data_IF_373946554136
#
_entry.id   IF_373946554136
#
_cell.length_a   1.000
_cell.length_b   1.000
_cell.length_c   1.000
_cell.angle_alpha   90.00
_cell.angle_beta   90.00
_cell.angle_gamma   90.00
#
_symmetry.space_group_name_H-M   'P 1'
#
loop_
_entity.id
_entity.type
_entity.pdbx_description
1 polymer ?
#
# COMPACT_ATOMS: atom_id res chain seq x y z
N UNK A 1 15.58 28.89 6.65
CA UNK A 1 14.40 28.23 7.36
C UNK A 1 15.84 27.47 8.27
N UNK A 2 15.16 27.42 9.75
CA UNK A 2 16.10 26.88 10.51
C UNK A 2 16.69 25.16 10.53
N UNK A 3 17.24 25.15 11.14
CA UNK A 3 18.04 23.51 10.90
C UNK A 3 16.95 22.41 11.47
N UNK A 4 15.99 22.82 12.68
CA UNK A 4 15.21 21.89 12.91
C UNK A 4 14.16 21.66 12.22
N UNK A 5 14.11 22.88 11.30
CA UNK A 5 12.64 22.57 10.01
C UNK A 5 13.23 21.93 9.04
N UNK A 6 14.46 22.09 8.62
CA UNK A 6 15.06 21.21 7.62
C UNK A 6 14.91 19.30 7.80
N UNK A 7 15.50 19.72 9.01
CA UNK A 7 15.19 18.07 9.26
C UNK A 7 14.73 17.12 9.23
N UNK A 8 13.04 17.91 10.03
CA UNK A 8 11.67 17.14 10.12
C UNK A 8 11.21 17.16 8.67
N UNK A 9 11.23 18.51 8.00
CA UNK A 9 10.94 17.94 6.35
C UNK A 9 11.85 17.23 5.31
N UNK A 10 13.29 16.80 5.62
CA UNK A 10 13.45 15.90 5.03
C UNK A 10 13.33 14.73 5.49
N UNK A 11 13.25 14.36 7.20
CA UNK A 11 12.39 13.27 7.60
C UNK A 11 11.17 12.92 7.10
N UNK A 12 10.20 13.96 7.23
CA UNK A 12 8.82 13.65 6.73
C UNK A 12 9.29 13.12 4.88
N UNK A 13 10.02 13.69 4.08
CA UNK A 13 10.06 13.09 2.30
C UNK A 13 10.82 12.11 2.49
N UNK A 14 11.27 11.48 3.57
CA UNK A 14 12.37 10.28 3.40
C UNK A 14 11.28 9.52 3.84
N UNK A 15 10.31 9.18 5.00
CA UNK A 15 9.60 8.32 5.45
C UNK A 15 8.44 8.40 4.05
N UNK A 16 8.01 9.53 3.42
CA UNK A 16 7.04 9.63 2.67
C UNK A 16 6.97 8.42 1.48
N UNK A 17 8.55 9.13 1.21
CA UNK A 17 9.27 8.24 -0.09
C UNK A 17 9.01 6.84 0.12
N UNK A 18 9.84 6.11 1.48
CA UNK A 18 10.00 4.75 1.57
C UNK A 18 8.84 4.33 1.58
N UNK A 19 7.82 4.76 2.35
CA UNK A 19 6.32 4.67 2.46
C UNK A 19 5.14 4.36 0.95
N UNK A 20 5.50 5.34 0.35
CA UNK A 20 5.11 5.25 -1.10
C UNK A 20 6.14 4.04 -2.22
N UNK A 21 7.15 3.75 -1.98
CA UNK A 21 7.99 2.78 -2.36
C UNK A 21 7.72 1.18 -2.03
N UNK A 22 7.58 1.03 -1.24
CA UNK A 22 7.36 -0.27 -0.09
C UNK A 22 5.88 -0.32 -0.36
N UNK A 23 5.20 0.26 -0.08
CA UNK A 23 3.32 0.46 -0.38
C UNK A 23 3.27 -0.26 -1.56
N UNK A 24 4.06 0.66 -2.53
CA UNK A 24 3.72 -0.01 -4.20
C UNK A 24 4.73 -1.55 -4.71
N UNK A 25 5.45 -1.23 -3.98
CA UNK A 25 6.42 -2.73 -4.08
C UNK A 25 5.34 -4.42 -3.14
N UNK A 26 4.83 -3.80 -1.90
CA UNK A 26 3.93 -4.15 -1.48
C UNK A 26 2.19 -5.68 -2.50
N UNK A 27 1.63 -4.44 -2.84
CA UNK A 27 1.21 -4.88 -4.25
C UNK A 27 2.20 -6.16 -5.63
N UNK A 28 3.30 -5.92 -5.72
CA UNK A 28 3.83 -6.64 -6.40
C UNK A 28 4.52 -8.25 -5.62
N UNK A 29 4.20 -8.27 -4.88
CA UNK A 29 5.04 -9.28 -3.23
C UNK A 29 3.77 -10.11 -3.06
N UNK A 30 3.59 -10.82 -3.37
CA UNK A 30 2.86 -12.23 -2.87
C UNK A 30 3.31 -13.19 -1.54
N UNK A 31 4.71 -12.75 -1.29
CA UNK A 31 5.52 -14.89 -1.18
C UNK A 31 6.48 -14.18 0.40
N UNK A 32 6.00 -14.65 1.29
CA UNK A 32 6.76 -14.42 1.97
C UNK A 32 8.48 -15.29 2.14
N UNK A 33 9.67 -14.60 2.90
CA UNK A 33 9.79 -13.91 3.80
C UNK A 33 9.25 -12.23 3.27
N UNK A 34 10.27 -11.87 2.08
CA UNK A 34 9.89 -10.14 1.67
C UNK A 34 8.78 -9.74 1.66
N UNK A 35 7.90 -10.30 1.45
CA UNK A 35 6.80 -9.12 1.74
C UNK A 35 6.52 -8.84 2.81
N UNK A 36 6.24 -9.87 3.82
CA UNK A 36 6.15 -9.41 5.36
C UNK A 36 7.38 -8.12 5.68
N UNK A 37 8.43 -8.47 5.46
CA UNK A 37 9.26 -7.28 5.13
C UNK A 37 8.80 -6.24 4.59
N UNK A 38 8.99 -5.90 3.63
CA UNK A 38 8.23 -4.61 2.85
C UNK A 38 6.99 -3.97 3.32
N UNK A 39 5.84 -4.81 4.00
CA UNK A 39 4.81 -4.48 4.55
C UNK A 39 4.83 -3.89 5.76
N UNK A 40 5.94 -4.58 6.79
CA UNK A 40 6.46 -3.85 8.09
C UNK A 40 6.78 -2.11 7.93
N UNK A 41 8.00 -2.49 6.69
CA UNK A 41 9.02 -1.29 6.24
C UNK A 41 7.54 -0.13 6.02
N UNK A 42 6.82 -0.68 5.29
CA UNK A 42 5.85 0.72 4.46
C UNK A 42 5.06 1.33 6.15
N UNK A 43 4.41 0.30 6.75
CA UNK A 43 3.42 0.85 7.87
C UNK A 43 4.32 1.00 8.97
N UNK A 44 5.46 0.69 9.26
CA UNK A 44 6.69 1.20 10.45
C UNK A 44 6.86 3.04 9.61
N UNK A 45 7.11 3.09 8.28
CA UNK A 45 7.32 4.43 7.96
C UNK A 45 5.84 4.94 7.70
N UNK A 46 4.97 4.64 7.44
CA UNK A 46 3.42 5.75 7.82
C UNK A 46 3.32 5.69 9.55
N UNK A 47 3.39 5.02 10.67
CA UNK A 47 3.83 4.98 11.84
C UNK A 47 4.64 6.45 12.19
N UNK A 48 6.26 6.27 11.78
CA UNK A 48 6.93 7.33 11.66
C UNK A 48 6.74 8.55 11.35
N UNK A 49 5.77 8.55 10.19
CA UNK A 49 5.28 10.18 9.53
C UNK A 49 3.99 10.22 10.93
N UNK A 50 3.24 9.64 11.62
CA UNK A 50 2.06 9.95 12.72
C UNK A 50 2.66 10.23 13.99
N UNK A 51 4.22 10.49 14.33
CA UNK A 51 5.36 10.72 15.28
C UNK A 51 5.38 11.81 14.97
N UNK A 52 5.93 12.49 13.84
CA UNK A 52 6.46 13.55 13.55
C UNK A 52 5.08 14.53 12.94
N UNK A 53 3.77 14.34 13.06
CA UNK A 53 2.93 15.30 13.31
C UNK A 53 3.20 16.26 14.01
N UNK A 54 3.02 16.02 15.33
CA UNK A 54 3.38 17.14 16.22
C UNK A 54 4.33 18.42 16.51
N UNK A 55 5.30 18.08 15.56
CA UNK A 55 6.77 18.41 15.19
C UNK A 55 6.47 19.61 14.37
N UNK A 56 5.72 19.04 13.24
CA UNK A 56 5.24 19.90 11.69
C UNK A 56 4.00 20.71 12.41
N UNK A 57 3.46 20.44 12.73
CA UNK A 57 2.12 21.23 13.48
C UNK A 57 2.49 22.56 13.65
N UNK A 58 4.50 22.77 15.12
CA UNK A 58 4.45 23.50 15.87
C UNK A 58 5.62 24.28 14.53
N UNK A 59 5.31 23.76 12.85
CA UNK A 59 6.33 24.35 11.78
C UNK A 59 5.20 25.15 11.26
N UNK A 60 4.11 24.43 10.87
CA UNK A 60 2.90 25.19 10.24
C UNK A 60 2.69 26.44 10.40
N UNK A 61 2.60 26.61 11.67
CA UNK A 61 1.99 27.93 12.79
C UNK A 61 2.82 28.78 12.17
N UNK A 62 4.22 29.14 12.12
CA UNK A 62 5.03 30.09 11.43
C UNK A 62 4.72 30.22 9.89
N UNK A 63 4.57 28.88 9.35
CA UNK A 63 4.72 29.18 7.63
C UNK A 63 3.17 29.52 7.47
N UNK A 64 1.76 29.59 7.98
CA UNK A 64 0.62 30.14 7.41
C UNK A 64 0.75 32.08 8.05
N UNK A 65 1.66 32.21 8.71
CA UNK A 65 1.86 33.78 8.56
C UNK A 65 2.58 34.64 7.80
N UNK A 66 3.19 33.50 6.47
CA UNK A 66 3.35 34.20 5.13
C UNK A 66 2.27 34.82 3.83
N UNK A 67 2.90 35.26 3.40
CA UNK A 67 1.85 35.80 2.06
C UNK A 67 2.04 35.40 1.24
N UNK A 68 1.06 34.68 -0.08
CA UNK A 68 0.50 33.98 -0.84
C UNK A 68 -0.08 32.57 -0.87
N UNK A 69 -1.47 32.83 -1.54
CA UNK A 69 -2.15 32.25 -1.93
C UNK A 69 -2.11 31.08 -2.23
N UNK A 70 -1.77 30.76 -3.84
CA UNK A 70 -1.53 29.64 -4.31
C UNK A 70 -0.17 28.16 -3.74
N UNK A 71 0.46 28.88 -2.72
CA UNK A 71 1.43 28.13 -2.15
C UNK A 71 0.37 27.19 -0.81
N UNK A 72 -0.50 28.05 -0.30
CA UNK A 72 -1.35 27.64 0.26
C UNK A 72 -1.94 26.39 0.24
N UNK A 73 -2.86 26.75 -1.00
CA UNK A 73 -3.63 25.63 -1.64
C UNK A 73 -3.01 24.62 -1.67
N UNK A 74 -1.74 24.39 -2.77
CA UNK A 74 -1.02 23.00 -2.59
C UNK A 74 -0.58 22.58 -1.35
N UNK A 75 -0.10 23.02 -0.41
CA UNK A 75 -0.26 22.30 1.15
C UNK A 75 -1.06 22.17 1.75
N UNK A 76 -2.46 22.75 1.60
CA UNK A 76 -3.68 22.10 2.22
C UNK A 76 -3.72 21.06 1.55
N UNK A 77 -4.27 21.10 0.16
CA UNK A 77 -4.70 19.77 -1.13
C UNK A 77 -3.28 18.69 -0.40
N UNK A 78 -2.36 18.76 -0.63
CA UNK A 78 -1.20 17.59 0.07
C UNK A 78 -1.48 16.89 1.47
N UNK A 79 -1.70 18.09 2.50
CA UNK A 79 -2.35 17.94 3.88
C UNK A 79 -3.69 16.83 3.70
N UNK A 80 -4.47 17.12 2.92
CA UNK A 80 -6.06 16.63 3.45
C UNK A 80 -5.47 14.81 2.65
N UNK A 81 -5.17 15.00 1.56
CA UNK A 81 -4.36 13.73 0.86
C UNK A 81 -3.90 12.62 1.89
N UNK A 82 -2.78 13.44 2.17
CA UNK A 82 -1.98 12.35 3.07
C UNK A 82 -2.50 11.86 4.69
N UNK A 83 -3.34 12.96 5.27
CA UNK A 83 -4.27 12.02 6.31
C UNK A 83 -5.56 11.18 6.13
N UNK A 84 -6.20 11.67 4.29
CA UNK A 84 -6.64 10.84 4.18
C UNK A 84 -5.85 9.17 3.70
N UNK A 85 -4.86 9.55 3.51
CA UNK A 85 -3.99 8.05 3.13
C UNK A 85 -3.80 7.20 4.04
N UNK A 86 -3.19 8.35 5.90
CA UNK A 86 -2.81 7.94 6.86
C UNK A 86 -4.08 7.05 7.64
N UNK A 87 -5.49 8.40 7.27
CA UNK A 87 -6.38 7.45 8.00
C UNK A 87 -7.40 6.24 7.49
N UNK A 88 -7.35 6.16 5.89
CA UNK A 88 -7.32 4.74 4.68
C UNK A 88 -6.67 3.89 5.66
N UNK A 89 -5.24 4.03 5.57
CA UNK A 89 -4.67 2.60 5.73
C UNK A 89 -4.45 2.34 7.80
N UNK A 90 -4.89 3.60 8.64
CA UNK A 90 -5.35 2.98 10.04
C UNK A 90 -6.51 2.25 9.98
N UNK A 91 -7.69 2.73 9.27
CA UNK A 91 -9.27 2.48 9.00
C UNK A 91 -8.94 0.76 8.54
N UNK A 92 -8.15 0.60 7.29
CA UNK A 92 -8.01 -1.23 7.37
C UNK A 92 -7.39 -1.87 8.35
N UNK A 93 -6.18 -1.27 9.00
CA UNK A 93 -5.35 -2.25 10.19
C UNK A 93 -6.68 -2.12 10.86
N UNK A 94 -7.36 -1.74 11.70
CA UNK A 94 -8.29 -1.77 12.87
C UNK A 94 -9.41 -2.21 12.39
N UNK A 95 -10.10 -2.09 11.41
CA UNK A 95 -11.91 -2.53 10.84
C UNK A 95 -11.54 -3.40 10.26
N UNK A 96 -10.30 -3.84 9.18
CA UNK A 96 -10.75 -5.05 8.56
C UNK A 96 -11.29 -4.66 7.08
N UNK A 97 -11.39 -5.72 6.14
CA UNK A 97 -11.81 -5.12 5.36
C UNK A 97 -13.59 -5.02 4.93
N UNK A 98 -14.07 -3.67 5.19
CA UNK A 98 -15.09 -3.47 5.47
C UNK A 98 -15.00 -1.99 4.93
N UNK A 99 -16.28 -2.05 3.74
CA UNK A 99 -16.64 -0.84 3.14
C UNK A 99 -16.69 0.66 4.24
N UNK A 100 -16.69 1.72 4.09
CA UNK A 100 -16.87 2.74 4.12
C UNK A 100 -17.12 4.16 3.38
N UNK A 101 -18.88 4.28 3.60
CA UNK A 101 -18.93 5.54 2.54
C UNK A 101 -19.43 4.59 1.11
N UNK A 102 -19.49 3.24 0.74
CA UNK A 102 -19.23 2.43 -0.24
C UNK A 102 -17.74 2.96 -1.01
N UNK A 103 -16.63 2.76 -0.14
CA UNK A 103 -15.14 2.50 -0.82
C UNK A 103 -14.87 1.90 0.51
N UNK A 104 -13.75 0.83 0.24
CA UNK A 104 -13.18 0.12 1.31
C UNK A 104 -11.86 0.96 1.48
N UNK A 105 -11.60 1.13 2.72
CA UNK A 105 -10.18 1.76 3.40
C UNK A 105 -9.18 1.69 2.75
N UNK A 106 -9.24 0.22 2.16
CA UNK A 106 -7.62 0.48 1.11
C UNK A 106 -7.86 1.36 -0.38
N UNK A 107 -9.15 1.29 -0.76
CA UNK A 107 -8.84 2.32 -1.96
C UNK A 107 -8.77 3.66 -1.31
N UNK A 108 -9.40 4.46 -0.46
CA UNK A 108 -8.98 5.65 0.18
C UNK A 108 -7.75 5.78 0.78
N UNK A 109 -6.95 4.74 1.06
CA UNK A 109 -5.53 4.93 1.31
C UNK A 109 -4.77 4.87 0.43
N UNK A 110 -5.11 3.72 -0.80
CA UNK A 110 -4.14 4.36 -2.00
C UNK A 110 -4.27 5.38 -2.89
N UNK A 111 -5.48 5.21 -3.09
CA UNK A 111 -6.02 6.44 -4.09
C UNK A 111 -5.19 7.87 -3.77
N UNK A 112 -5.50 8.04 -2.27
CA UNK A 112 -5.38 9.24 -1.64
C UNK A 112 -3.29 9.58 -1.76
N UNK A 113 -2.73 8.17 -1.60
CA UNK A 113 -1.58 8.24 -1.23
C UNK A 113 -1.00 8.54 -2.59
N UNK A 114 -1.03 7.77 -4.08
CA UNK A 114 -1.17 8.22 -5.31
C UNK A 114 -1.23 9.64 -5.90
N UNK A 115 -2.19 10.72 -5.31
CA UNK A 115 -2.87 11.30 -5.23
C UNK A 115 -1.79 12.77 -4.70
N UNK A 116 -1.66 12.42 -3.75
CA UNK A 116 -0.48 13.40 -2.74
C UNK A 116 1.00 12.99 -3.16
N UNK A 117 1.13 11.66 -4.18
CA UNK A 117 2.82 11.41 -4.48
C UNK A 117 2.91 12.16 -5.88
N UNK A 118 1.42 12.39 -6.57
CA UNK A 118 1.54 13.10 -8.39
C UNK A 118 2.00 14.56 -7.77
N UNK A 119 1.26 14.97 -6.52
CA UNK A 119 1.06 16.60 -6.18
C UNK A 119 2.64 17.01 -5.79
N UNK A 120 2.78 16.16 -4.97
CA UNK A 120 4.03 16.94 -4.31
C UNK A 120 5.19 16.49 -4.97
N UNK A 121 5.26 15.77 -5.81
CA UNK A 121 6.49 15.49 -7.01
C UNK A 121 6.23 16.62 -8.27
N UNK A 122 4.66 17.05 -8.49
CA UNK A 122 4.71 18.62 -9.21
C UNK A 122 4.92 19.75 -8.58
N UNK A 123 4.78 19.41 -7.13
CA UNK A 123 5.64 20.41 -6.27
C UNK A 123 7.10 20.64 -6.33
N UNK A 124 7.68 19.59 -5.86
CA UNK A 124 8.84 19.26 -6.13
C UNK A 124 9.89 19.35 -6.89
N UNK A 125 9.69 18.54 -8.01
CA UNK A 125 10.88 18.52 -9.41
C UNK A 125 10.63 19.50 -10.05
N UNK A 126 9.87 20.49 -10.46
CA UNK A 126 10.66 21.93 -10.81
C UNK A 126 11.44 22.39 -9.96
N UNK A 127 11.60 22.47 -8.67
CA UNK A 127 12.04 23.51 -7.93
C UNK A 127 13.63 22.44 -7.40
N UNK A 128 14.09 21.47 -8.27
CA UNK A 128 14.68 20.70 -7.46
C UNK A 128 16.94 21.41 -7.99
N UNK A 129 16.83 22.26 -8.68
CA UNK A 129 17.69 22.70 -9.19
C UNK A 129 17.76 24.35 -8.35
N UNK A 130 16.68 24.51 -8.08
CA UNK A 130 16.94 25.82 -6.66
C UNK A 130 17.75 25.72 -5.71
N UNK A 131 18.96 25.31 -5.77
CA UNK A 131 19.48 24.78 -4.49
C UNK A 131 17.99 23.66 -3.17
N UNK A 132 17.56 23.15 -3.60
CA UNK A 132 17.17 22.01 -2.46
C UNK A 132 18.45 21.78 -1.46
N UNK A 133 17.96 22.12 0.22
CA UNK A 133 18.59 22.06 1.01
C UNK A 133 18.65 20.38 1.57
N UNK A 134 18.97 19.76 0.48
CA UNK A 134 19.45 18.20 1.00
C UNK A 134 20.57 18.68 2.37
N UNK A 135 19.66 17.43 3.17
CA UNK A 135 21.53 17.18 4.47
C UNK A 135 22.65 17.68 4.05
N UNK A 136 22.83 18.62 4.59
CA UNK A 136 24.66 19.10 4.77
C UNK A 136 24.96 18.02 5.11
N UNK A 137 26.80 18.06 5.07
CA UNK A 137 26.77 17.28 6.11
C UNK A 137 27.43 17.78 7.36
N UNK A 138 27.61 18.74 7.80
CA UNK A 138 27.02 19.89 8.86
C UNK A 138 25.73 19.56 9.68
N UNK A 139 24.74 18.82 9.07
CA UNK A 139 23.33 18.73 9.63
C UNK A 139 23.43 17.05 9.82
N UNK A 140 24.54 16.03 9.64
CA UNK A 140 24.77 14.98 10.30
C UNK A 140 25.66 14.58 11.84
N UNK A 141 24.95 14.74 12.62
CA UNK A 141 25.45 14.97 14.21
C UNK A 141 25.02 13.62 14.99
N UNK A 142 25.10 13.15 16.02
CA UNK A 142 24.58 12.92 17.32
C UNK A 142 23.04 13.01 17.24
N UNK A 143 22.94 14.60 17.46
CA UNK A 143 21.95 14.40 17.29
C UNK A 143 20.62 14.46 16.57
N UNK A 144 21.58 14.21 15.58
CA UNK A 144 20.53 13.67 14.27
C UNK A 144 20.20 12.56 14.40
N UNK A 145 21.11 11.44 14.55
CA UNK A 145 20.85 9.61 15.11
C UNK A 145 20.07 9.74 16.26
N UNK A 146 19.65 10.36 16.58
CA UNK A 146 19.43 10.20 18.22
C UNK A 146 17.51 10.55 17.65
N UNK A 147 17.48 11.88 17.15
CA UNK A 147 16.07 12.25 16.48
C UNK A 147 15.27 10.85 15.39
N UNK A 148 16.33 10.48 14.96
CA UNK A 148 15.91 9.23 14.13
C UNK A 148 15.57 7.79 14.94
N UNK A 149 16.51 7.61 15.61
CA UNK A 149 16.14 6.47 16.78
C UNK A 149 14.71 6.77 17.63
N UNK A 150 14.54 7.78 18.38
CA UNK A 150 13.49 8.20 18.24
C UNK A 150 11.95 8.51 17.48
N UNK A 151 11.98 8.38 16.34
CA UNK A 151 11.31 8.62 15.24
C UNK A 151 11.05 6.70 15.48
N UNK A 152 11.77 5.84 14.85
CA UNK A 152 11.85 4.60 14.81
C UNK A 152 11.55 3.87 16.15
N UNK A 153 12.10 4.19 17.26
CA UNK A 153 11.53 4.14 18.77
C UNK A 153 10.01 4.16 18.88
N UNK A 154 9.64 5.51 18.53
CA UNK A 154 7.80 5.85 18.68
C UNK A 154 7.61 5.03 17.51
N UNK A 155 7.95 4.99 16.05
CA UNK A 155 6.88 4.01 15.34
C UNK A 155 7.25 2.39 15.84
N UNK A 156 7.80 2.03 16.57
CA UNK A 156 8.01 0.74 16.64
C UNK A 156 7.04 0.87 18.31
N UNK A 157 6.79 1.53 18.94
CA UNK A 157 5.94 1.31 19.89
C UNK A 157 4.43 1.60 19.39
N UNK A 158 4.35 2.32 18.81
CA UNK A 158 2.95 2.42 18.10
C UNK A 158 2.66 0.88 17.42
N UNK A 159 3.48 0.30 16.81
CA UNK A 159 3.10 -0.78 16.35
C UNK A 159 3.02 -2.23 16.92
N UNK A 160 3.13 -1.77 18.25
CA UNK A 160 3.44 -3.37 19.83
C UNK A 160 2.18 -2.61 20.20
N UNK A 161 1.56 -1.08 20.42
CA UNK A 161 0.94 -1.15 21.84
C UNK A 161 -0.86 -0.83 21.00
N UNK A 162 -0.38 -0.98 19.08
CA UNK A 162 -1.57 -0.66 18.93
C UNK A 162 -1.21 -1.81 17.15
N UNK A 163 -1.09 -3.00 17.12
CA UNK A 163 -1.10 -3.97 16.31
C UNK A 163 -1.97 -4.19 14.89
N UNK A 164 -3.14 -3.48 15.67
CA UNK A 164 -4.82 -3.78 14.42
C UNK A 164 -4.95 -5.31 14.80
N UNK A 165 -6.44 -5.13 13.57
CA UNK A 165 -6.66 -6.41 13.58
C UNK A 165 -5.67 -7.62 13.37
N UNK A 166 -6.27 -8.57 13.47
CA UNK A 166 -5.26 -9.85 12.89
C UNK A 166 -5.22 -9.64 11.10
N UNK A 167 -3.97 -9.87 10.48
CA UNK A 167 -3.71 -9.90 8.87
C UNK A 167 -2.85 -10.71 8.96
N UNK A 168 -2.71 -11.23 7.59
CA UNK A 168 -1.44 -12.10 6.48
C UNK A 168 -0.34 -11.27 7.12
N UNK A 169 0.63 -11.99 5.96
CA UNK A 169 1.98 -10.95 6.11
C UNK A 169 1.70 -10.21 4.45
N UNK A 170 1.09 -9.89 3.92
CA UNK A 170 0.82 -9.27 3.12
C UNK A 170 -0.33 -7.75 3.41
N UNK A 171 -0.84 -8.62 4.56
CA UNK A 171 -1.41 -6.83 5.22
C UNK A 171 -2.67 -7.00 4.80
N UNK A 172 -3.31 -8.09 4.40
CA UNK A 172 -5.07 -8.90 4.14
C UNK A 172 -5.82 -9.18 5.23
N UNK A 173 -6.78 -9.08 5.14
CA UNK A 173 -7.93 -9.39 6.24
C UNK A 173 -8.51 -10.50 5.70
N UNK A 174 -8.85 -11.59 6.75
CA UNK A 174 -9.59 -12.86 6.49
C UNK A 174 -11.12 -12.67 6.31
N UNK A 175 -11.82 -12.92 4.86
CA UNK A 175 -13.14 -12.75 4.41
C UNK A 175 -13.49 -13.84 4.38
N UNK A 176 -15.14 -14.34 4.52
CA UNK A 176 -15.67 -15.51 4.28
C UNK A 176 -15.07 -16.05 3.10
N UNK A 177 -15.23 -17.33 2.56
CA UNK A 177 -14.76 -17.84 1.29
C UNK A 177 -15.90 -18.20 0.49
N UNK A 178 -17.58 -18.15 1.19
CA UNK A 178 -18.38 -18.20 0.48
C UNK A 178 -18.69 -16.44 0.22
N UNK A 179 -18.23 -15.37 0.62
CA UNK A 179 -18.68 -14.11 0.26
C UNK A 179 -16.98 -13.64 -0.64
N UNK A 180 -16.55 -14.31 -1.23
CA UNK A 180 -15.18 -13.83 -1.42
C UNK A 180 -15.53 -12.31 -2.84
N UNK A 181 -15.05 -11.30 -2.57
CA UNK A 181 -14.92 -9.96 -3.60
C UNK A 181 -14.35 -10.16 -4.69
N UNK A 182 -15.20 -9.88 -6.04
CA UNK A 182 -14.89 -10.16 -7.19
C UNK A 182 -13.89 -8.84 -7.28
N UNK A 183 -12.79 -9.14 -7.64
CA UNK A 183 -11.45 -8.31 -8.08
C UNK A 183 -11.00 -8.37 -9.27
N UNK A 184 -10.62 -7.08 -10.00
CA UNK A 184 -10.29 -6.82 -11.21
C UNK A 184 -8.65 -6.35 -10.97
N UNK A 185 -7.92 -5.94 -11.90
CA UNK A 185 -7.04 -5.28 -11.73
C UNK A 185 -6.71 -3.81 -12.41
N UNK A 186 -7.11 -2.95 -11.81
CA UNK A 186 -6.89 -1.58 -11.81
C UNK A 186 -8.32 -1.05 -12.27
N UNK A 187 -8.28 -1.30 -13.91
CA UNK A 187 -9.52 -1.13 -15.02
C UNK A 187 -10.29 -1.93 -15.64
N UNK A 188 -9.29 -3.28 -15.46
CA UNK A 188 -9.84 -4.70 -15.77
C UNK A 188 -11.27 -4.69 -15.96
N UNK A 189 -12.14 -4.85 -17.22
CA UNK A 189 -13.64 -5.23 -16.66
C UNK A 189 -13.72 -6.95 -15.84
N UNK A 190 -14.66 -6.62 -15.68
CA UNK A 190 -15.55 -8.01 -14.82
C UNK A 190 -16.14 -8.68 -15.66
N UNK A 191 -15.35 -10.11 -16.05
CA UNK A 191 -16.02 -10.96 -17.55
C UNK A 191 -17.02 -11.33 -17.18
N UNK A 192 -18.20 -10.98 -17.82
CA UNK A 192 -18.94 -12.27 -17.99
C UNK A 192 -19.02 -13.15 -19.27
N UNK A 193 -18.69 -14.24 -18.42
CA UNK A 193 -18.51 -15.37 -19.38
C UNK A 193 -19.79 -16.23 -19.74
N UNK A 194 -20.16 -17.01 -20.63
CA UNK A 194 -20.92 -17.83 -21.32
C UNK A 194 -20.31 -19.57 -21.46
N UNK A 195 -21.00 -20.05 -20.57
CA UNK A 195 -20.54 -21.58 -19.80
C UNK A 195 -20.25 -21.98 -20.92
N UNK A 196 -21.28 -22.00 -22.20
CA UNK A 196 -21.83 -22.86 -23.53
C UNK A 196 -20.57 -22.10 -24.14
N UNK A 197 -20.55 -21.33 -24.57
CA UNK A 197 -19.34 -20.76 -25.81
C UNK A 197 -17.67 -20.58 -25.04
N UNK A 198 -17.98 -21.06 -24.03
CA UNK A 198 -16.48 -21.36 -23.13
C UNK A 198 -15.56 -22.32 -23.93
N UNK A 199 -13.94 -21.62 -24.21
CA UNK A 199 -13.25 -22.77 -24.70
C UNK A 199 -11.93 -22.63 -23.73
N UNK A 200 -11.16 -23.36 -24.07
CA UNK A 200 -10.30 -23.72 -23.45
C UNK A 200 -9.16 -24.19 -24.67
N UNK A 201 -8.59 -23.27 -25.27
CA UNK A 201 -7.31 -23.45 -26.63
C UNK A 201 -6.15 -24.37 -25.62
N UNK A 202 -5.74 -25.63 -25.91
CA UNK A 202 -4.26 -26.00 -25.47
C UNK A 202 -3.80 -25.94 -27.21
N UNK A 203 -2.18 -27.03 -27.51
CA UNK A 203 -1.78 -26.40 -28.56
C UNK A 203 -2.08 -27.77 -28.96
N UNK A 204 -2.46 -28.61 -28.71
CA UNK A 204 -3.21 -29.69 -29.69
C UNK A 204 -4.51 -30.07 -29.48
N UNK A 205 -5.25 -29.55 -28.68
CA UNK A 205 -6.42 -29.26 -28.67
C UNK A 205 -7.66 -28.65 -28.42
N UNK A 206 -8.64 -28.47 -28.01
CA UNK A 206 -9.89 -27.55 -27.67
C UNK A 206 -10.78 -28.29 -27.01
N UNK A 207 -10.83 -27.33 -25.39
CA UNK A 207 -11.71 -28.26 -24.59
C UNK A 207 -12.76 -27.54 -24.12
N UNK A 208 -14.31 -28.05 -23.89
CA UNK A 208 -15.22 -27.03 -23.25
C UNK A 208 -15.21 -27.41 -21.91
N UNK A 209 -16.30 -26.58 -21.20
CA UNK A 209 -16.16 -27.13 -19.26
C UNK A 209 -16.81 -28.37 -19.14
N UNK A 210 -17.23 -29.09 -20.36
CA UNK A 210 -17.26 -30.78 -19.81
C UNK A 210 -16.25 -31.85 -20.45
N UNK A 211 -15.46 -31.33 -21.43
CA UNK A 211 -14.42 -32.02 -22.01
C UNK A 211 -13.31 -31.62 -20.42
N UNK A 212 -13.34 -30.13 -19.87
CA UNK A 212 -12.60 -30.25 -18.75
C UNK A 212 -12.86 -30.91 -17.46
N UNK A 213 -14.04 -30.98 -17.66
CA UNK A 213 -14.73 -31.40 -15.94
C UNK A 213 -14.68 -32.94 -16.05
N UNK A 214 -14.63 -33.89 -17.23
CA UNK A 214 -14.26 -35.05 -17.74
C UNK A 214 -12.87 -35.56 -17.12
N UNK A 215 -11.92 -34.37 -17.63
CA UNK A 215 -10.76 -34.77 -16.82
C UNK A 215 -10.21 -35.17 -15.68
N UNK A 216 -9.53 -36.43 -14.68
CA UNK A 216 -9.03 -36.78 -13.53
C UNK A 216 -8.93 -34.73 -13.04
N UNK A 217 -9.78 -34.81 -11.61
CA UNK A 217 -9.71 -33.99 -10.71
C UNK A 217 -9.09 -34.01 -9.59
N UNK A 218 -8.62 -32.81 -9.49
CA UNK A 218 -7.48 -32.76 -8.07
C UNK A 218 -8.31 -31.37 -6.88
N UNK A 219 -8.20 -31.76 -5.87
CA UNK A 219 -8.67 -31.21 -5.20
C UNK A 219 -7.59 -30.44 -4.22
N UNK A 220 -7.69 -29.37 -3.89
CA UNK A 220 -6.78 -28.72 -2.89
C UNK A 220 -7.14 -27.58 -1.74
N UNK A 221 -6.19 -28.02 -0.68
CA UNK A 221 -7.23 -26.38 0.23
C UNK A 221 -6.12 -25.34 0.08
N UNK A 222 -6.47 -24.49 -0.02
CA UNK A 222 -5.35 -23.18 -0.42
C UNK A 222 -5.60 -21.85 -0.35
N UNK A 223 -4.72 -20.77 0.13
CA UNK A 223 -4.80 -19.31 0.23
C UNK A 223 -5.02 -18.76 -1.29
N UNK A 224 -6.14 -18.13 -1.07
CA UNK A 224 -6.06 -16.55 -2.07
C UNK A 224 -5.75 -15.44 -1.18
N UNK A 225 -5.21 -14.73 -1.63
CA UNK A 225 -4.48 -13.39 -1.11
C UNK A 225 -4.69 -12.01 -2.03
N UNK A 226 -5.38 -11.56 -1.92
CA UNK A 226 -5.37 -10.11 -2.86
C UNK A 226 -4.61 -9.01 -1.85
N UNK A 227 -3.82 -8.75 -2.25
CA UNK A 227 -2.99 -7.37 -1.83
C UNK A 227 -3.20 -6.72 -1.31
N UNK A 228 -4.62 -6.25 -2.44
CA UNK A 228 -6.06 -5.40 -2.47
C UNK A 228 -6.55 -5.64 -0.60
N UNK A 229 -6.26 -6.24 0.04
CA UNK A 229 -6.63 -6.08 1.30
C UNK A 229 -7.46 -7.30 2.17
N UNK A 230 -7.86 -8.46 0.99
CA UNK A 230 -8.80 -9.57 1.87
C UNK A 230 -7.85 -10.77 1.56
N UNK A 231 -8.21 -12.04 2.26
CA UNK A 231 -7.59 -13.04 1.52
C UNK A 231 -8.96 -14.39 2.22
N UNK A 232 -8.91 -15.78 1.94
CA UNK A 232 -9.68 -16.72 2.40
C UNK A 232 -8.88 -17.61 1.95
N UNK A 233 -9.13 -18.88 2.78
CA UNK A 233 -8.49 -20.12 2.52
C UNK A 233 -9.58 -20.82 2.09
N UNK A 234 -10.02 -21.81 0.96
CA UNK A 234 -10.98 -22.74 0.84
C UNK A 234 -10.57 -23.98 -0.20
N UNK A 235 -11.08 -24.84 -0.28
CA UNK A 235 -11.13 -26.23 -1.11
C UNK A 235 -11.02 -25.61 -2.40
N UNK A 236 -10.27 -26.04 -3.21
CA UNK A 236 -10.68 -25.70 -4.87
C UNK A 236 -10.39 -27.21 -5.49
N UNK A 237 -11.47 -27.32 -6.24
CA UNK A 237 -11.13 -28.90 -6.92
C UNK A 237 -11.37 -28.30 -8.78
N UNK A 238 -10.44 -29.03 -9.53
CA UNK A 238 -10.05 -28.60 -11.13
C UNK A 238 -8.90 -29.71 -11.11
N UNK A 239 -8.87 -29.42 -12.65
CA UNK A 239 -7.35 -30.37 -13.41
C UNK A 239 -6.23 -29.26 -13.12
N UNK A 240 -5.22 -30.72 -12.81
CA UNK A 240 -3.81 -30.05 -12.20
C UNK A 240 -3.31 -29.61 -13.80
N UNK A 241 -2.53 -28.42 -14.03
CA UNK A 241 -2.47 -27.79 -15.04
C UNK A 241 -1.00 -28.53 -15.65
N UNK A 242 -0.57 -29.24 -14.87
CA UNK A 242 0.95 -30.28 -15.38
C UNK A 242 0.08 -31.61 -16.17
N UNK A 243 -1.68 -31.93 -15.82
CA UNK A 243 -1.96 -32.78 -16.87
C UNK A 243 -3.01 -32.39 -17.57
N UNK A 244 -2.20 -31.20 -18.47
CA UNK A 244 -3.21 -30.99 -19.86
C UNK A 244 -1.95 -31.12 -20.63
N UNK A 245 -1.14 -31.50 -20.57
CA UNK A 245 -0.11 -31.99 -21.55
C UNK A 245 0.80 -30.18 -22.55
N UNK A 246 0.99 -29.28 -21.66
CA UNK A 246 1.86 -28.76 -21.82
C UNK A 246 2.97 -28.68 -21.94
N UNK A 247 3.63 -28.30 -22.97
CA UNK A 247 5.46 -28.48 -23.18
C UNK A 247 5.55 -28.19 -21.90
N UNK A 248 6.78 -28.66 -21.55
CA UNK A 248 7.57 -28.89 -20.06
C UNK A 248 8.30 -27.01 -20.82
N UNK A 249 8.75 -26.18 -19.87
CA UNK A 249 8.82 -24.97 -20.32
C UNK A 249 10.48 -24.94 -19.71
#
# INVERSE_FOLDING_TARGET
MDRRTRAVNVTLLALFVIATLSGGLAFMLGAAPTAKVVVAVHGGSGLGLLVLVPAKIRIIDRGLRRRGRSRKVISWATSVLVVSAIGGGLLHALRGFVPLLGLLPMQIHVGSALLAAALLAGHVIPYRHRRWPLVRRVDLHRRAGLKAAAVIGGAATLWIIAPGRPRRFTGSHQVDAAAMPVTQWLFDPVLQMDAQAWRLRLPTRTLDLDGLAALPQTTVRAVIDCTGGWWAEQVWSGVRLADLGLPAS
#
